data_IF_048965948332
#
_entry.id   IF_048965948332
#
_cell.length_a   1.000
_cell.length_b   1.000
_cell.length_c   1.000
_cell.angle_alpha   90.00
_cell.angle_beta   90.00
_cell.angle_gamma   90.00
#
_symmetry.space_group_name_H-M   'P 1'
#
loop_
_entity.id
_entity.type
_entity.pdbx_description
1 polymer ?
#
# COMPACT_ATOMS: atom_id res chain seq x y z
N UNK A 1 -22.07 1.85 19.89
CA UNK A 1 -21.11 1.31 19.92
C UNK A 1 -20.11 1.26 18.53
N UNK A 2 -21.03 -0.29 18.08
CA UNK A 2 -20.47 -0.89 16.34
C UNK A 2 -20.36 0.25 15.64
N UNK A 3 -21.27 1.48 15.62
CA UNK A 3 -21.19 2.36 14.36
C UNK A 3 -20.64 3.00 14.43
N UNK A 4 -19.83 3.32 15.59
CA UNK A 4 -18.55 4.44 15.62
C UNK A 4 -17.40 3.45 15.26
N UNK A 5 -17.25 2.35 15.53
CA UNK A 5 -16.08 1.48 15.28
C UNK A 5 -15.85 1.55 13.94
N UNK A 6 -17.37 1.07 13.01
CA UNK A 6 -17.46 0.73 11.71
C UNK A 6 -17.15 2.41 10.59
N UNK A 7 -17.63 3.14 11.22
CA UNK A 7 -17.05 4.55 10.83
C UNK A 7 -15.36 5.23 10.84
N UNK A 8 -15.08 4.59 11.66
CA UNK A 8 -13.53 4.76 12.52
C UNK A 8 -12.64 3.78 11.43
N UNK A 9 -13.34 2.91 11.21
CA UNK A 9 -12.37 1.74 10.06
C UNK A 9 -12.54 2.31 8.95
N UNK A 10 -14.22 2.79 8.41
CA UNK A 10 -14.34 3.37 7.10
C UNK A 10 -13.16 4.51 6.79
N UNK A 11 -13.08 5.71 7.76
CA UNK A 11 -12.29 6.77 7.63
C UNK A 11 -10.58 6.26 7.84
N UNK A 12 -10.35 5.46 8.62
CA UNK A 12 -8.86 4.90 9.20
C UNK A 12 -8.52 4.40 7.64
N UNK A 13 -9.36 3.69 7.36
CA UNK A 13 -8.87 3.38 5.82
C UNK A 13 -8.42 3.60 4.67
N UNK A 14 -9.54 5.25 4.64
CA UNK A 14 -9.67 5.87 3.22
C UNK A 14 -8.19 6.87 3.35
N UNK A 15 -8.12 7.12 5.07
CA UNK A 15 -6.52 7.80 4.94
C UNK A 15 -5.46 7.49 4.75
N UNK A 16 -5.56 5.71 4.87
CA UNK A 16 -4.42 4.88 4.64
C UNK A 16 -3.85 4.91 3.13
N UNK A 17 -5.40 4.69 2.55
CA UNK A 17 -5.32 4.86 1.25
C UNK A 17 -4.73 5.82 0.27
N UNK A 18 -4.82 6.63 1.12
CA UNK A 18 -4.79 8.25 0.89
C UNK A 18 -3.33 8.20 0.29
N UNK A 19 -2.46 8.28 2.15
CA UNK A 19 -1.27 8.18 2.44
C UNK A 19 -0.74 7.16 1.38
N UNK A 20 -0.74 6.04 1.29
CA UNK A 20 -0.16 4.76 0.08
C UNK A 20 -0.25 5.61 -1.45
N UNK A 21 -1.40 6.07 -1.75
CA UNK A 21 -1.41 7.08 -3.52
C UNK A 21 -0.55 7.81 -3.14
N UNK A 22 -0.39 8.72 -2.38
CA UNK A 22 0.38 9.86 -2.62
C UNK A 22 1.80 9.68 -2.48
N UNK A 23 2.42 8.54 -1.14
CA UNK A 23 3.93 7.78 -1.61
C UNK A 23 4.08 7.38 -3.24
N UNK A 24 3.24 6.49 -3.84
CA UNK A 24 2.91 6.17 -4.74
C UNK A 24 3.29 6.97 -5.60
N UNK A 25 2.74 8.44 -6.00
CA UNK A 25 3.01 9.31 -6.44
C UNK A 25 4.14 10.07 -6.57
N UNK A 26 4.92 9.75 -5.31
CA UNK A 26 6.11 10.66 -5.16
C UNK A 26 6.89 10.00 -5.51
N UNK A 27 6.67 8.65 -5.21
CA UNK A 27 7.69 7.45 -6.30
C UNK A 27 7.50 7.53 -8.12
N UNK A 28 6.21 7.90 -8.09
CA UNK A 28 6.34 7.95 -9.92
C UNK A 28 7.31 9.06 -10.72
N UNK A 29 6.64 10.15 -9.68
CA UNK A 29 7.58 11.65 -9.63
C UNK A 29 9.11 11.86 -9.82
N UNK A 30 9.47 11.10 -8.96
CA UNK A 30 10.73 10.90 -8.50
C UNK A 30 11.74 10.15 -10.19
N UNK A 31 10.47 9.00 -10.00
CA UNK A 31 11.20 8.35 -11.59
C UNK A 31 11.48 9.45 -12.57
N UNK A 32 10.09 10.12 -12.71
CA UNK A 32 10.00 10.66 -14.56
C UNK A 32 10.89 12.08 -14.47
N UNK A 33 10.48 12.66 -13.06
CA UNK A 33 11.25 13.90 -13.24
C UNK A 33 12.87 13.95 -12.92
N UNK A 34 13.56 12.72 -11.92
CA UNK A 34 14.89 12.61 -11.57
C UNK A 34 15.20 13.28 -10.88
N UNK A 35 16.19 13.82 -11.14
CA UNK A 35 17.41 14.62 -9.86
C UNK A 35 16.47 16.27 -9.81
N UNK A 36 14.97 16.52 -10.32
CA UNK A 36 15.10 17.61 -10.15
C UNK A 36 13.97 17.81 -9.23
N UNK A 37 13.87 16.94 -8.69
CA UNK A 37 12.22 16.63 -8.39
C UNK A 37 12.34 17.25 -6.66
N UNK A 38 11.76 18.24 -5.86
CA UNK A 38 11.68 18.72 -5.02
C UNK A 38 12.25 17.59 -3.65
N UNK A 39 12.65 18.21 -2.59
CA UNK A 39 13.81 17.36 -1.63
C UNK A 39 12.43 16.20 -0.89
N UNK A 40 10.89 17.08 -0.70
CA UNK A 40 10.16 16.85 0.20
C UNK A 40 9.73 15.13 -0.98
N UNK A 41 9.65 15.07 -2.27
CA UNK A 41 9.44 13.96 -3.34
C UNK A 41 10.51 12.95 -3.51
N UNK A 42 11.80 13.54 -3.07
CA UNK A 42 12.78 12.74 -3.08
C UNK A 42 13.02 12.11 -2.00
N UNK A 43 13.00 12.71 -1.10
CA UNK A 43 12.90 11.61 0.61
C UNK A 43 12.04 11.13 0.90
N UNK A 44 10.65 11.61 0.34
CA UNK A 44 9.14 10.33 0.64
C UNK A 44 9.77 9.00 -0.30
N UNK A 45 10.10 8.96 -1.72
CA UNK A 45 11.14 8.35 -2.57
C UNK A 45 12.19 7.32 -1.96
N UNK A 46 12.69 7.91 -1.80
CA UNK A 46 14.21 7.40 -0.96
C UNK A 46 13.94 6.33 0.18
N UNK A 47 13.15 6.63 1.10
CA UNK A 47 12.46 6.06 2.56
C UNK A 47 11.32 5.25 1.88
N UNK A 48 10.84 5.43 0.91
CA UNK A 48 9.80 3.99 0.41
C UNK A 48 10.83 3.36 -0.21
N UNK A 49 11.69 3.34 -0.90
CA UNK A 49 12.67 2.27 -1.78
C UNK A 49 13.23 1.82 -0.78
N UNK A 50 14.36 2.40 0.29
CA UNK A 50 14.89 1.71 1.43
C UNK A 50 14.05 0.52 1.85
N UNK A 51 12.91 1.19 2.66
CA UNK A 51 11.56 0.74 3.10
C UNK A 51 11.39 -1.06 2.58
N UNK A 52 11.18 -1.20 1.02
CA UNK A 52 10.65 -1.61 0.16
C UNK A 52 12.42 -3.01 0.05
N UNK A 53 13.62 -2.08 0.04
CA UNK A 53 15.15 -2.83 -0.10
C UNK A 53 15.21 -3.69 1.21
N UNK A 54 14.48 -3.27 2.43
CA UNK A 54 14.86 -3.79 3.72
C UNK A 54 13.86 -4.74 4.06
N UNK A 55 12.87 -5.33 3.44
CA UNK A 55 11.85 -6.42 3.71
C UNK A 55 12.71 -7.56 3.00
N UNK A 56 12.91 -8.47 3.77
CA UNK A 56 13.33 -10.04 3.31
C UNK A 56 12.56 -10.55 2.32
N UNK A 57 13.22 -10.88 1.20
CA UNK A 57 12.31 -11.65 0.21
C UNK A 57 11.53 -12.17 0.75
N UNK A 58 11.11 -13.37 1.95
CA UNK A 58 10.76 -14.36 2.02
C UNK A 58 8.93 -13.67 3.10
N UNK A 59 9.15 -12.09 3.20
CA UNK A 59 8.39 -11.49 4.07
C UNK A 59 7.06 -11.50 2.71
N UNK A 60 7.83 -10.78 1.68
CA UNK A 60 7.07 -10.34 0.59
C UNK A 60 5.92 -11.60 -0.46
N UNK A 61 6.88 -12.67 -0.28
CA UNK A 61 6.49 -14.21 -0.44
C UNK A 61 5.33 -14.43 0.29
N UNK A 62 5.59 -14.40 1.70
CA UNK A 62 4.68 -14.19 2.26
C UNK A 62 3.17 -13.50 2.45
N UNK A 63 3.41 -12.55 2.73
CA UNK A 63 2.54 -11.18 2.19
C UNK A 63 1.57 -12.07 0.65
N UNK A 64 2.34 -12.43 -0.48
CA UNK A 64 1.88 -12.49 -2.12
C UNK A 64 0.63 -14.02 -1.53
N UNK A 65 1.60 -14.99 -1.07
CA UNK A 65 0.98 -16.35 -0.61
C UNK A 65 -0.42 -16.02 0.25
N UNK A 66 -0.89 -15.68 0.69
CA UNK A 66 -1.45 -14.90 1.74
C UNK A 66 -2.58 -14.40 1.08
N UNK A 67 -2.30 -13.35 0.15
CA UNK A 67 -3.41 -12.36 -1.11
C UNK A 67 -3.68 -13.52 -2.11
N UNK A 68 -2.93 -14.29 -2.57
CA UNK A 68 -3.63 -15.29 -3.07
C UNK A 68 -4.50 -16.01 -2.57
N UNK A 69 -4.10 -16.86 -1.31
CA UNK A 69 -5.16 -18.11 -0.84
C UNK A 69 -6.24 -17.30 -0.71
N UNK A 70 -6.08 -16.00 -0.30
CA UNK A 70 -7.63 -15.33 -0.08
C UNK A 70 -8.49 -15.20 -1.06
N UNK A 71 -8.12 -14.39 -2.43
CA UNK A 71 -8.35 -14.02 -3.34
C UNK A 71 -9.23 -15.66 -3.53
N UNK A 72 -8.17 -16.41 -3.73
CA UNK A 72 -8.84 -18.02 -4.54
C UNK A 72 -10.02 -18.69 -3.14
N UNK A 73 -9.47 -18.61 -2.20
CA UNK A 73 -10.91 -18.99 -1.19
C UNK A 73 -12.13 -18.12 -1.11
N UNK A 74 -11.93 -16.32 -1.46
CA UNK A 74 -12.99 -16.11 -1.94
C UNK A 74 -13.79 -16.21 -3.52
N UNK A 75 -12.82 -16.28 -3.96
CA UNK A 75 -13.46 -16.69 -5.76
C UNK A 75 -14.33 -17.83 -5.62
N UNK A 76 -13.44 -18.66 -4.42
CA UNK A 76 -14.75 -20.34 -4.43
C UNK A 76 -15.78 -20.12 -3.70
N UNK A 77 -15.50 -19.91 -2.69
CA UNK A 77 -16.86 -19.89 -1.79
C UNK A 77 -17.57 -18.71 -1.51
N UNK A 78 -17.37 -17.51 -1.79
CA UNK A 78 -18.37 -16.73 -1.89
C UNK A 78 -19.04 -16.19 -3.16
N UNK A 79 -20.06 -16.50 -3.82
CA UNK A 79 -20.93 -16.20 -4.25
C UNK A 79 -20.75 -15.04 -5.17
N UNK A 80 -20.46 -14.61 -7.49
CA UNK A 80 -20.60 -13.76 -7.20
C UNK A 80 -21.50 -12.58 -6.69
N UNK A 81 -21.50 -11.32 -6.23
CA UNK A 81 -22.28 -10.12 -6.08
C UNK A 81 -23.08 -9.90 -7.39
#
# INVERSE_FOLDING_TARGET
MANFLRQLRIIGWAAVEAAFLLIVLCLLLNIIIGDKTDSFISGVAKNATAFLQSLPPGIFLGVVLIVVIWAFLRSRLLPPR
#
